data_IF_547200397980
#
_entry.id   IF_547200397980
#
_cell.length_a   1.000
_cell.length_b   1.000
_cell.length_c   1.000
_cell.angle_alpha   90.00
_cell.angle_beta   90.00
_cell.angle_gamma   90.00
#
_symmetry.space_group_name_H-M   'P 1'
#
loop_
_entity.id
_entity.type
_entity.pdbx_description
1 polymer ?
#
# COMPACT_ATOMS: atom_id res chain seq x y z
N UNK A 1 -1.49 20.94 19.21
CA UNK A 1 -0.82 21.66 19.65
C UNK A 1 0.49 21.65 18.09
N UNK A 2 0.86 20.53 17.73
CA UNK A 2 1.91 20.80 16.54
C UNK A 2 2.07 21.69 15.47
N UNK A 3 0.56 21.85 14.71
CA UNK A 3 0.26 23.18 13.84
C UNK A 3 0.24 24.45 14.28
N UNK A 4 -0.21 24.42 15.81
CA UNK A 4 -0.23 26.03 16.28
C UNK A 4 1.91 26.79 16.45
N UNK A 5 2.23 25.21 17.15
CA UNK A 5 3.77 25.82 17.21
C UNK A 5 4.02 25.80 15.59
N UNK A 6 4.31 25.13 14.70
CA UNK A 6 5.09 25.17 13.25
C UNK A 6 3.98 26.53 12.52
N UNK A 7 3.22 27.06 13.18
CA UNK A 7 2.26 28.35 12.55
C UNK A 7 3.06 29.77 12.98
N UNK A 8 3.66 29.67 14.35
CA UNK A 8 4.03 30.57 15.43
C UNK A 8 5.82 30.26 14.13
N UNK A 9 6.36 29.11 14.36
CA UNK A 9 7.73 29.63 13.75
C UNK A 9 8.05 29.45 12.39
N UNK A 10 6.76 29.19 11.35
CA UNK A 10 6.91 29.01 9.74
C UNK A 10 5.47 29.21 9.33
N UNK A 11 5.26 30.51 9.68
CA UNK A 11 3.43 31.15 9.01
C UNK A 11 3.67 31.48 7.59
N UNK A 12 4.82 31.01 6.79
CA UNK A 12 4.71 31.14 5.43
C UNK A 12 5.06 29.52 4.60
N UNK A 13 4.37 28.59 5.94
CA UNK A 13 4.49 27.45 5.45
C UNK A 13 3.21 27.21 4.79
N UNK A 14 2.39 27.43 5.45
CA UNK A 14 0.90 27.54 5.25
C UNK A 14 0.06 28.42 4.30
N UNK A 15 -0.90 28.20 4.13
CA UNK A 15 -2.07 28.79 3.09
C UNK A 15 -2.54 29.96 4.02
N UNK A 16 -3.78 30.33 3.41
CA UNK A 16 -4.60 31.46 3.76
C UNK A 16 -5.12 30.83 4.90
N UNK A 17 -5.50 29.11 5.13
CA UNK A 17 -6.35 28.40 6.05
C UNK A 17 -5.40 29.06 7.39
N UNK A 18 -4.06 29.71 7.62
CA UNK A 18 -3.48 29.93 8.51
C UNK A 18 -4.45 31.10 9.79
N UNK A 19 -4.85 31.88 9.08
CA UNK A 19 -5.70 33.20 8.99
C UNK A 19 -7.51 32.78 10.44
N UNK A 20 -7.40 31.27 9.82
CA UNK A 20 -8.40 30.88 10.97
C UNK A 20 -8.06 30.03 11.68
N UNK A 21 -6.97 29.74 12.51
CA UNK A 21 -6.48 29.24 13.72
C UNK A 21 -5.75 28.08 13.41
N UNK A 22 -4.81 27.21 14.27
CA UNK A 22 -4.23 25.69 14.16
C UNK A 22 -5.09 25.07 14.83
N UNK A 23 -6.64 25.56 15.10
CA UNK A 23 -8.09 24.46 15.42
C UNK A 23 -8.38 24.17 14.63
N UNK A 24 -8.90 25.00 13.54
CA UNK A 24 -9.48 24.53 11.83
C UNK A 24 -8.30 24.30 11.27
N UNK A 25 -7.14 24.16 11.07
CA UNK A 25 -6.55 23.40 10.62
C UNK A 25 -6.20 21.80 11.01
N UNK A 26 -6.57 21.66 11.98
CA UNK A 26 -6.21 20.55 12.76
C UNK A 26 -7.59 19.47 12.96
N UNK A 27 -8.71 20.60 12.76
CA UNK A 27 -10.38 20.13 12.11
C UNK A 27 -10.27 19.80 11.09
N UNK A 28 -9.60 20.01 10.31
CA UNK A 28 -9.46 20.12 8.37
C UNK A 28 -8.40 18.47 8.75
N UNK A 29 -7.13 18.89 9.12
CA UNK A 29 -6.47 17.55 9.24
C UNK A 29 -7.19 16.29 9.79
N UNK A 30 -8.01 16.59 10.59
CA UNK A 30 -8.40 14.88 11.26
C UNK A 30 -9.73 14.48 10.67
N UNK A 31 -10.62 15.45 10.66
CA UNK A 31 -12.08 15.34 9.87
C UNK A 31 -12.20 15.01 8.21
N UNK A 32 -10.68 15.12 7.47
CA UNK A 32 -11.10 15.30 6.09
C UNK A 32 -10.45 14.12 5.56
N UNK A 33 -10.65 13.16 4.44
CA UNK A 33 -9.88 11.98 3.81
C UNK A 33 -9.12 11.34 4.69
N UNK A 34 -7.94 10.89 4.51
CA UNK A 34 -6.88 10.64 4.77
C UNK A 34 -5.78 10.82 6.12
N UNK A 35 -6.80 12.08 6.59
CA UNK A 35 -6.47 12.85 8.21
C UNK A 35 -4.84 13.10 7.99
N UNK A 36 -4.38 13.65 6.99
CA UNK A 36 -3.00 14.06 6.47
C UNK A 36 -3.12 15.79 6.22
N UNK A 37 -2.17 16.43 6.35
CA UNK A 37 -2.80 17.99 6.19
C UNK A 37 -0.94 18.08 5.63
N UNK A 38 -1.12 18.50 4.39
CA UNK A 38 -0.03 18.82 3.72
C UNK A 38 0.25 20.16 3.26
N UNK A 39 1.35 20.78 3.81
CA UNK A 39 2.37 21.89 3.10
C UNK A 39 3.18 21.58 2.02
N UNK A 40 2.87 21.81 0.44
CA UNK A 40 3.29 21.78 -0.51
C UNK A 40 4.58 22.88 -0.99
N UNK A 41 5.64 22.75 -1.45
CA UNK A 41 6.09 23.76 -2.51
C UNK A 41 7.04 24.74 -1.17
N UNK A 42 7.55 24.03 -0.44
CA UNK A 42 8.31 25.14 0.77
C UNK A 42 9.75 24.91 0.65
N UNK A 43 10.76 25.85 0.69
CA UNK A 43 11.75 26.13 0.49
C UNK A 43 12.69 25.80 2.28
N UNK A 44 13.46 24.64 2.62
CA UNK A 44 14.11 24.55 3.73
C UNK A 44 15.66 24.34 2.85
N UNK A 45 16.39 25.05 3.67
CA UNK A 45 17.82 25.55 3.09
C UNK A 45 18.22 25.15 2.06
N UNK A 46 17.44 26.07 0.82
CA UNK A 46 17.65 26.11 -0.59
C UNK A 46 17.10 24.88 -1.38
N UNK A 47 16.37 23.71 -0.63
CA UNK A 47 15.61 22.40 -0.87
C UNK A 47 14.30 22.54 -0.92
N UNK A 48 13.49 22.16 -1.80
CA UNK A 48 11.97 22.57 -2.27
C UNK A 48 11.63 21.26 -1.91
N UNK A 49 11.18 21.37 -0.31
CA UNK A 49 10.10 19.88 0.11
C UNK A 49 8.73 20.14 -0.02
N UNK A 50 7.85 19.21 0.05
CA UNK A 50 6.66 18.70 0.66
C UNK A 50 6.53 17.79 1.51
N UNK A 51 5.73 18.18 2.82
CA UNK A 51 6.06 17.78 4.09
C UNK A 51 4.12 17.82 4.33
N UNK A 52 3.92 16.15 4.82
CA UNK A 52 2.29 16.00 5.61
C UNK A 52 2.68 15.78 6.95
N UNK A 53 1.52 16.25 7.95
CA UNK A 53 1.52 15.94 9.41
C UNK A 53 -0.26 15.23 9.39
N UNK A 54 0.19 14.36 10.23
CA UNK A 54 -0.75 13.13 10.26
C UNK A 54 -0.60 12.97 12.46
N UNK A 55 -1.49 12.39 12.90
CA UNK A 55 -1.72 12.02 14.37
C UNK A 55 -1.13 10.41 13.72
N UNK A 56 -0.51 10.37 15.08
CA UNK A 56 0.23 9.19 15.40
C UNK A 56 -0.73 8.02 15.51
N UNK A 57 -1.96 8.57 16.47
CA UNK A 57 -3.15 7.10 16.09
C UNK A 57 -3.79 7.45 15.11
N UNK A 58 -4.11 8.17 13.91
CA UNK A 58 -4.19 7.59 12.67
C UNK A 58 -3.70 7.13 12.17
N UNK A 59 -2.42 7.26 11.90
CA UNK A 59 -1.79 6.30 10.96
C UNK A 59 -1.28 5.17 11.51
N UNK A 60 -1.55 4.80 12.98
CA UNK A 60 -1.12 3.45 13.96
C UNK A 60 -2.68 2.64 13.40
N UNK A 61 -3.91 3.41 13.59
CA UNK A 61 -5.08 3.02 13.25
C UNK A 61 -5.18 2.48 11.47
N UNK A 62 -4.60 3.40 10.64
CA UNK A 62 -4.70 2.89 9.21
C UNK A 62 -3.99 1.81 8.75
N UNK A 63 -2.01 2.17 9.51
CA UNK A 63 -1.94 0.64 9.49
C UNK A 63 -2.07 -0.61 10.04
N UNK A 64 -3.36 -0.41 10.81
CA UNK A 64 -3.49 -2.23 12.11
C UNK A 64 -4.66 -2.25 10.85
N UNK A 65 -5.93 -1.44 10.75
CA UNK A 65 -7.37 -1.50 10.56
C UNK A 65 -7.48 -1.50 9.17
N UNK A 66 -6.67 -1.01 8.22
CA UNK A 66 -6.53 -0.55 6.49
C UNK A 66 -8.00 0.26 6.88
N UNK A 67 -8.81 1.29 7.43
CA UNK A 67 -9.87 2.15 7.47
C UNK A 67 -9.93 2.74 5.85
N UNK A 68 -8.81 3.50 5.01
CA UNK A 68 -8.73 4.37 4.01
C UNK A 68 -7.62 3.43 3.32
N UNK A 69 -6.35 3.00 4.01
CA UNK A 69 -5.05 2.06 2.91
C UNK A 69 -4.43 3.22 2.25
N UNK A 70 -4.75 4.61 2.80
CA UNK A 70 -4.01 6.33 2.28
C UNK A 70 -2.32 5.83 2.71
N UNK A 71 -2.13 5.84 4.39
CA UNK A 71 -0.85 5.90 4.60
C UNK A 71 -0.31 4.53 4.97
N UNK A 72 -1.14 3.38 5.00
CA UNK A 72 -0.82 1.96 4.74
C UNK A 72 -0.62 1.52 3.75
N UNK A 73 -0.89 2.13 2.12
CA UNK A 73 -0.57 2.09 1.25
C UNK A 73 0.97 2.47 1.09
N UNK A 74 1.03 3.55 1.65
CA UNK A 74 2.54 4.11 1.51
C UNK A 74 3.62 3.27 1.97
N UNK A 75 2.97 3.43 3.28
CA UNK A 75 4.31 2.14 4.13
C UNK A 75 4.21 1.20 3.80
N UNK A 76 3.85 -0.12 2.94
CA UNK A 76 3.82 -1.06 2.24
C UNK A 76 4.77 -1.04 1.50
N UNK A 77 5.78 0.03 0.80
CA UNK A 77 6.27 0.60 -0.10
C UNK A 77 7.74 0.85 0.71
N UNK A 78 8.64 0.81 0.45
CA UNK A 78 10.06 1.37 0.47
C UNK A 78 10.03 2.47 1.24
N UNK A 79 10.42 3.04 2.34
CA UNK A 79 10.47 4.35 2.95
C UNK A 79 11.61 4.30 3.83
N UNK A 80 12.20 5.78 3.99
CA UNK A 80 13.45 5.88 4.51
C UNK A 80 12.66 6.38 6.16
N UNK A 81 12.95 5.66 7.10
CA UNK A 81 12.78 6.53 8.64
C UNK A 81 13.48 7.19 9.23
N UNK A 82 13.38 8.22 9.13
CA UNK A 82 14.54 9.63 9.91
C UNK A 82 14.41 9.21 11.31
N UNK A 83 13.29 9.05 11.84
CA UNK A 83 12.85 8.94 13.90
C UNK A 83 11.78 8.20 13.47
N UNK A 84 12.05 7.41 14.20
CA UNK A 84 11.09 6.15 14.65
C UNK A 84 9.96 5.98 15.82
N UNK A 85 9.05 5.82 15.57
CA UNK A 85 8.15 5.41 17.01
C UNK A 85 7.71 4.15 17.15
N UNK A 86 7.95 3.42 18.34
CA UNK A 86 7.55 1.98 18.68
C UNK A 86 6.53 1.65 17.83
N UNK A 87 5.01 2.60 18.11
CA UNK A 87 3.59 1.92 18.03
C UNK A 87 3.28 2.13 16.34
N UNK A 88 4.32 3.24 16.18
CA UNK A 88 4.37 2.93 14.40
C UNK A 88 4.91 1.96 13.57
N UNK A 89 6.12 1.75 14.33
CA UNK A 89 6.63 0.32 13.97
C UNK A 89 6.10 -0.99 13.96
N UNK A 90 5.08 -1.29 15.31
CA UNK A 90 4.45 -2.20 15.44
C UNK A 90 3.23 -2.32 14.52
N UNK A 91 2.84 -1.21 14.55
CA UNK A 91 1.66 -1.39 13.10
C UNK A 91 1.75 -1.53 12.12
N UNK A 92 2.57 -0.63 11.68
CA UNK A 92 3.09 -1.75 10.46
C UNK A 92 4.08 -3.07 10.31
N UNK A 93 4.26 -3.64 11.24
CA UNK A 93 4.59 -4.69 10.95
C UNK A 93 3.11 -5.98 11.14
N UNK A 94 2.04 -4.96 11.76
CA UNK A 94 0.54 -5.99 11.72
C UNK A 94 0.19 -5.54 9.69
N UNK A 95 0.40 -4.06 8.70
CA UNK A 95 0.80 -3.83 7.74
C UNK A 95 0.70 -4.53 6.78
N UNK A 96 2.84 -4.87 6.86
CA UNK A 96 3.42 -5.22 6.20
C UNK A 96 3.14 -6.83 5.85
N UNK A 97 2.75 -7.80 7.11
CA UNK A 97 2.32 -9.07 6.81
C UNK A 97 0.82 -8.83 6.13
N UNK A 98 -0.01 -7.88 6.60
CA UNK A 98 -1.54 -8.17 6.21
C UNK A 98 -1.41 -8.10 4.13
N UNK A 99 -0.39 -6.58 3.90
CA UNK A 99 -0.19 -6.53 2.64
C UNK A 99 0.11 -8.11 1.83
N UNK A 100 1.43 -8.69 2.24
CA UNK A 100 1.57 -10.16 1.80
C UNK A 100 0.25 -10.98 1.69
N UNK A 101 -0.43 -11.48 3.20
CA UNK A 101 -1.57 -11.86 2.90
C UNK A 101 -2.60 -11.69 1.84
N UNK A 102 -2.55 -10.25 2.01
CA UNK A 102 -3.56 -10.19 0.68
C UNK A 102 -3.39 -10.04 -0.63
N UNK A 103 -2.09 -10.13 -1.03
CA UNK A 103 -1.31 -10.26 -2.20
C UNK A 103 -1.34 -11.75 -2.68
N UNK A 104 -1.27 -12.49 -1.39
CA UNK A 104 -1.28 -13.80 -1.92
C UNK A 104 -2.80 -14.16 -1.87
N UNK A 105 -3.78 -13.81 -1.56
CA UNK A 105 -4.83 -13.87 -1.46
C UNK A 105 -5.48 -13.53 -3.51
N UNK A 106 -4.61 -13.08 -4.00
CA UNK A 106 -4.93 -12.48 -5.07
C UNK A 106 -3.89 -13.39 -6.65
N UNK A 107 -2.91 -13.87 -5.81
CA UNK A 107 -2.15 -14.61 -6.81
C UNK A 107 -2.36 -15.70 -7.10
N UNK A 108 -1.57 -16.54 -8.48
CA UNK A 108 -2.18 -17.89 -8.14
C UNK A 108 -0.79 -19.02 -7.63
N UNK A 109 -0.97 -19.89 -7.57
CA UNK A 109 -0.25 -20.85 -6.78
C UNK A 109 1.63 -20.69 -7.09
N UNK A 110 1.69 -20.58 -8.16
CA UNK A 110 3.44 -20.02 -8.43
C UNK A 110 2.89 -18.88 -9.01
N UNK A 111 4.11 -17.89 -8.87
CA UNK A 111 4.04 -16.45 -9.17
C UNK A 111 5.58 -16.23 -9.18
N UNK A 112 6.13 -15.14 -9.49
CA UNK A 112 7.46 -14.49 -9.42
C UNK A 112 7.11 -12.91 -8.39
N UNK A 113 8.46 -13.00 -7.74
CA UNK A 113 8.81 -11.89 -7.10
C UNK A 113 8.18 -10.99 -7.23
N UNK A 114 8.64 -10.27 -8.09
CA UNK A 114 7.98 -9.23 -9.07
C UNK A 114 6.54 -8.85 -9.58
N UNK A 115 6.03 -10.22 -9.46
CA UNK A 115 4.61 -10.40 -9.16
C UNK A 115 3.88 -10.07 -8.02
N UNK A 116 4.29 -10.90 -6.87
CA UNK A 116 4.17 -10.35 -5.49
C UNK A 116 4.20 -8.77 -5.61
N UNK A 117 5.55 -8.09 -5.15
CA UNK A 117 5.83 -6.91 -5.48
C UNK A 117 4.77 -5.67 -5.79
N UNK A 118 4.76 -6.03 -7.31
CA UNK A 118 3.72 -5.34 -7.74
C UNK A 118 1.98 -5.54 -7.66
N UNK A 119 1.57 -6.52 -7.48
CA UNK A 119 0.27 -6.76 -6.39
C UNK A 119 0.50 -6.08 -5.20
N UNK A 120 1.39 -6.50 -4.14
CA UNK A 120 1.51 -5.39 -3.07
C UNK A 120 1.20 -4.04 -3.24
N UNK A 121 2.51 -3.28 -4.00
CA UNK A 121 2.45 -2.38 -4.39
C UNK A 121 1.13 -1.54 -4.35
N UNK A 122 0.44 -2.37 -5.64
CA UNK A 122 -0.94 -2.06 -6.45
C UNK A 122 -2.13 -2.00 -5.30
N UNK A 123 -1.47 -2.72 -4.38
CA UNK A 123 -3.15 -2.84 -3.84
C UNK A 123 -3.31 -1.10 -3.03
N UNK A 124 -2.58 -0.04 -2.90
CA UNK A 124 -2.52 1.48 -2.86
C UNK A 124 -3.10 1.83 -3.86
N UNK A 125 -3.51 1.70 -5.00
CA UNK A 125 -3.90 2.38 -6.43
C UNK A 125 -4.69 1.52 -6.91
N UNK A 126 -5.32 0.42 -6.62
CA UNK A 126 -6.28 -0.40 -6.86
C UNK A 126 -7.96 0.50 -6.21
N UNK A 127 -8.61 1.50 -6.74
CA UNK A 127 -9.37 2.24 -6.65
C UNK A 127 -9.04 3.91 -6.83
N UNK A 128 -8.19 4.00 -7.03
CA UNK A 128 -7.25 5.65 -6.64
C UNK A 128 -7.93 6.35 -8.16
N UNK A 129 -8.68 7.01 -8.13
CA UNK A 129 -9.22 7.91 -9.20
C UNK A 129 -8.05 8.68 -9.90
N UNK A 130 -6.83 8.93 -9.53
CA UNK A 130 -5.73 9.10 -10.22
C UNK A 130 -5.06 8.00 -11.34
N UNK A 131 -5.53 6.98 -10.64
CA UNK A 131 -4.83 5.51 -11.99
C UNK A 131 -6.04 5.26 -13.17
N UNK A 132 -7.32 6.05 -12.94
CA UNK A 132 -8.39 5.53 -13.63
C UNK A 132 -8.06 6.64 -14.95
N UNK A 133 -7.82 5.15 -15.92
CA UNK A 133 -7.60 5.81 -17.58
C UNK A 133 -8.36 6.85 -17.77
N UNK A 134 -9.45 6.87 -17.39
CA UNK A 134 -10.55 8.31 -17.77
C UNK A 134 -10.06 9.77 -17.07
N UNK A 135 -9.54 9.53 -16.40
CA UNK A 135 -9.02 10.80 -15.66
C UNK A 135 -7.76 10.76 -15.64
N UNK A 136 -7.21 9.90 -16.33
CA UNK A 136 -5.61 10.46 -16.59
C UNK A 136 -4.34 10.95 -16.26
N UNK A 137 -4.42 11.16 -14.57
CA UNK A 137 -3.11 12.26 -14.03
C UNK A 137 -2.03 11.72 -13.69
N UNK A 138 -1.76 10.08 -13.79
CA UNK A 138 -0.82 9.29 -13.34
C UNK A 138 -0.44 8.60 -14.41
N UNK A 139 1.18 7.89 -14.76
CA UNK A 139 1.41 7.02 -15.98
C UNK A 139 0.69 5.51 -15.33
N UNK A 140 0.49 5.25 -16.32
CA UNK A 140 -0.62 3.04 -16.17
C UNK A 140 0.86 2.56 -15.43
N UNK A 141 1.69 2.83 -15.69
CA UNK A 141 2.89 1.83 -15.75
C UNK A 141 3.77 1.96 -14.35
N UNK A 142 3.07 3.38 -13.37
CA UNK A 142 3.64 3.69 -11.73
C UNK A 142 4.05 2.55 -11.17
N UNK A 143 2.90 1.70 -11.03
CA UNK A 143 3.12 0.85 -10.33
C UNK A 143 4.72 -0.19 -10.48
N UNK A 144 4.37 -1.06 -11.71
CA UNK A 144 5.51 -1.70 -11.85
C UNK A 144 6.87 -0.94 -12.29
N UNK A 145 7.06 0.11 -12.27
CA UNK A 145 8.28 0.98 -12.43
C UNK A 145 8.57 1.37 -10.83
N UNK A 146 8.10 1.90 -10.13
CA UNK A 146 8.01 1.42 -8.63
C UNK A 146 8.81 0.28 -8.06
N UNK A 147 8.42 -1.02 -8.86
CA UNK A 147 9.02 -2.05 -8.10
C UNK A 147 9.93 -2.17 -9.04
N UNK A 148 10.21 -2.15 -10.24
CA UNK A 148 11.76 -2.54 -10.96
C UNK A 148 12.31 -1.58 -10.56
N UNK A 149 12.67 -0.49 -10.15
CA UNK A 149 13.43 0.51 -9.76
C UNK A 149 13.81 0.40 -8.20
N UNK A 150 13.39 -0.62 -7.19
CA UNK A 150 13.35 -0.65 -5.37
C UNK A 150 13.25 -2.01 -5.47
N UNK A 151 13.57 -3.00 -6.28
CA UNK A 151 13.43 -4.58 -6.02
C UNK A 151 14.11 -4.80 -4.93
N UNK A 152 15.69 -4.36 -4.56
CA UNK A 152 16.02 -4.61 -3.49
C UNK A 152 15.91 -3.95 -2.36
N UNK A 153 14.77 -2.81 -2.04
CA UNK A 153 14.84 -2.20 -1.19
C UNK A 153 13.61 -3.12 -0.67
N UNK A 154 12.15 -3.64 -1.42
CA UNK A 154 11.43 -4.68 -1.40
C UNK A 154 11.77 -6.15 -0.90
N UNK A 155 12.96 -6.08 -1.23
CA UNK A 155 13.16 -7.65 -1.00
C UNK A 155 13.75 -7.71 0.85
N UNK A 156 14.43 -6.13 0.92
CA UNK A 156 14.86 -6.05 2.54
C UNK A 156 13.09 -5.81 3.67
N UNK A 157 11.70 -5.81 2.85
CA UNK A 157 10.76 -5.49 3.83
C UNK A 157 9.95 -6.72 3.42
N UNK A 158 10.21 -7.71 2.76
CA UNK A 158 9.55 -9.06 2.67
C UNK A 158 10.24 -10.31 2.58
N UNK A 159 11.31 -10.33 2.22
CA UNK A 159 12.15 -11.82 2.52
C UNK A 159 11.97 -11.71 3.92
N UNK A 160 11.94 -11.37 4.63
CA UNK A 160 11.85 -11.81 6.38
C UNK A 160 10.69 -11.84 6.70
N UNK A 161 9.71 -11.69 6.05
CA UNK A 161 8.36 -12.09 6.22
C UNK A 161 7.90 -13.45 5.52
N UNK A 162 8.43 -13.63 4.32
CA UNK A 162 8.33 -14.44 3.11
C UNK A 162 8.93 -16.21 3.93
N UNK A 163 10.15 -15.76 4.52
CA UNK A 163 10.75 -16.83 5.04
C UNK A 163 10.00 -17.30 6.33
N UNK A 164 9.60 -16.26 6.86
CA UNK A 164 8.49 -16.55 8.23
C UNK A 164 6.71 -17.12 8.07
N UNK A 165 6.47 -17.00 7.19
CA UNK A 165 5.08 -17.27 6.67
C UNK A 165 5.07 -19.09 6.48
N UNK A 166 4.33 -19.58 6.88
CA UNK A 166 4.42 -20.84 6.46
C UNK A 166 3.24 -21.77 5.50
N UNK A 167 3.04 -20.58 4.21
CA UNK A 167 2.45 -20.77 3.16
C UNK A 167 2.93 -20.16 1.84
N UNK A 168 4.16 -19.95 2.06
CA UNK A 168 4.59 -18.97 1.23
C UNK A 168 6.61 -19.24 1.09
N UNK A 169 7.03 -19.70 -0.16
CA UNK A 169 8.13 -20.32 0.17
C UNK A 169 9.01 -19.86 -1.72
N UNK A 170 10.61 -19.23 -1.62
CA UNK A 170 10.74 -19.45 -2.67
C UNK A 170 11.24 -20.71 -3.19
N UNK A 171 10.53 -20.97 -4.84
CA UNK A 171 10.63 -22.09 -5.14
C UNK A 171 11.64 -22.18 -6.66
N UNK A 172 13.08 -21.04 -6.15
CA UNK A 172 14.18 -20.59 -7.42
C UNK A 172 15.49 -21.27 -6.62
N UNK A 173 16.04 -21.80 -7.47
CA UNK A 173 17.67 -22.36 -7.34
C UNK A 173 18.22 -21.69 -7.04
N UNK A 174 17.98 -20.40 -7.83
CA UNK A 174 19.19 -19.37 -7.68
C UNK A 174 19.60 -18.41 -6.59
N UNK A 175 18.01 -18.88 -5.27
CA UNK A 175 18.02 -18.22 -4.63
C UNK A 175 19.29 -18.40 -3.25
N UNK A 176 19.99 -17.16 -2.89
CA UNK A 176 21.14 -17.36 -1.96
C UNK A 176 21.05 -18.11 -0.69
N UNK A 177 21.89 -18.92 -0.27
CA UNK A 177 21.48 -19.83 0.79
C UNK A 177 21.87 -18.87 2.22
N UNK A 178 22.90 -17.96 2.10
CA UNK A 178 23.64 -17.35 3.12
C UNK A 178 22.44 -15.86 3.27
N UNK A 179 22.16 -16.04 4.81
CA UNK A 179 21.38 -15.70 6.24
C UNK A 179 21.31 -13.82 5.35
N UNK A 180 20.76 -13.23 5.32
CA UNK A 180 20.62 -11.70 4.93
C UNK A 180 21.06 -11.62 3.86
N UNK A 181 21.18 -12.27 2.90
CA UNK A 181 21.42 -11.63 1.18
C UNK A 181 20.32 -10.74 0.86
N UNK A 182 19.28 -10.62 1.00
CA UNK A 182 18.46 -9.01 0.70
C UNK A 182 18.89 -8.02 0.95
N UNK A 183 19.82 -7.84 2.25
CA UNK A 183 20.68 -6.66 2.81
C UNK A 183 21.60 -6.19 2.31
N UNK A 184 22.83 -7.14 1.66
CA UNK A 184 24.08 -7.23 0.54
C UNK A 184 23.46 -6.56 -0.72
N UNK A 185 22.55 -6.99 -1.31
CA UNK A 185 21.94 -6.77 -2.50
C UNK A 185 21.37 -5.20 -2.24
N UNK A 186 20.60 -4.86 -1.44
CA UNK A 186 20.46 -3.34 -0.94
C UNK A 186 21.43 -2.73 -0.74
N UNK A 187 22.57 -2.63 -0.22
CA UNK A 187 23.72 -2.27 0.33
C UNK A 187 24.54 -1.76 -1.09
N UNK A 188 24.66 -2.98 -1.79
CA UNK A 188 25.69 -2.61 -3.10
C UNK A 188 24.94 -1.65 -4.29
N UNK A 189 23.24 -2.01 -3.88
CA UNK A 189 22.69 -1.03 -4.73
C UNK A 189 22.30 0.64 -4.19
N UNK A 190 22.51 0.29 -2.59
CA UNK A 190 22.74 2.19 -2.10
C UNK A 190 23.98 2.42 -2.65
N UNK A 191 25.29 1.95 -2.68
CA UNK A 191 26.49 2.15 -2.85
C UNK A 191 26.66 2.61 -4.71
N UNK A 192 25.88 1.46 -5.55
CA UNK A 192 25.94 1.86 -6.68
C UNK A 192 24.90 2.80 -7.35
N UNK A 193 24.28 3.57 -6.50
CA UNK A 193 23.26 4.61 -6.90
C UNK A 193 23.74 6.28 -6.83
N UNK A 194 24.15 6.37 -8.11
CA UNK A 194 24.57 7.77 -8.39
C UNK A 194 23.37 8.21 -8.66
N UNK A 195 22.25 7.93 -8.09
CA UNK A 195 20.32 8.24 -9.10
C UNK A 195 20.08 7.37 -9.85
N UNK A 196 20.77 6.44 -10.28
CA UNK A 196 20.32 5.55 -11.45
C UNK A 196 19.72 4.09 -11.22
N UNK A 197 18.63 3.94 -11.83
CA UNK A 197 18.30 2.47 -11.97
C UNK A 197 19.15 1.65 -12.06
N UNK A 198 19.45 0.61 -11.51
CA UNK A 198 20.36 -0.81 -11.75
C UNK A 198 19.99 -1.55 -13.00
N UNK A 199 21.15 -1.70 -13.53
CA UNK A 199 20.70 -2.58 -15.12
C UNK A 199 19.87 -4.05 -14.55
N UNK A 200 19.48 -4.61 -14.81
CA UNK A 200 18.74 -5.81 -15.40
C UNK A 200 19.48 -6.85 -15.32
N UNK A 201 20.83 -7.08 -15.62
CA UNK A 201 21.33 -7.74 -15.46
C UNK A 201 22.50 -8.03 -14.01
N UNK A 202 23.02 -7.12 -13.04
CA UNK A 202 22.85 -6.96 -11.99
C UNK A 202 22.02 -6.93 -11.23
N UNK A 203 20.63 -7.11 -11.70
CA UNK A 203 19.58 -7.34 -10.47
C UNK A 203 19.82 -9.37 -9.83
N UNK A 204 20.05 -9.92 -8.80
CA UNK A 204 20.21 -10.79 -8.76
C UNK A 204 18.59 -11.23 -8.48
N UNK A 205 18.57 -13.10 -9.45
CA UNK A 205 17.39 -13.11 -9.73
C UNK A 205 16.13 -12.57 -11.27
N UNK A 206 17.28 -11.54 -11.53
CA UNK A 206 16.96 -10.74 -12.57
C UNK A 206 15.75 -9.83 -12.63
N UNK A 207 15.14 -9.36 -14.22
CA UNK A 207 13.85 -8.39 -13.76
C UNK A 207 12.49 -9.53 -13.16
N UNK A 208 12.35 -10.19 -13.51
CA UNK A 208 11.71 -11.03 -12.59
C UNK A 208 11.46 -11.53 -10.75
N UNK A 209 12.82 -11.24 -10.46
CA UNK A 209 13.03 -12.04 -9.75
C UNK A 209 13.13 -13.54 -9.05
N UNK A 210 12.88 -14.12 -8.16
CA UNK A 210 12.61 -15.22 -7.95
C UNK A 210 11.08 -16.07 -7.86
N UNK A 211 11.56 -16.83 -8.18
CA UNK A 211 10.04 -18.06 -8.73
C UNK A 211 9.52 -18.38 -7.36
N UNK A 212 8.32 -18.53 -6.38
CA UNK A 212 7.55 -18.66 -5.25
C UNK A 212 6.60 -19.04 -5.51
N UNK A 213 6.50 -20.09 -4.66
CA UNK A 213 5.21 -21.07 -4.55
C UNK A 213 4.48 -20.61 -3.11
N UNK A 214 2.91 -20.66 -3.39
CA UNK A 214 2.21 -20.78 -2.24
C UNK A 214 1.37 -21.87 -1.74
N UNK A 215 0.93 -22.18 -0.79
CA UNK A 215 0.26 -23.19 -0.45
C UNK A 215 -1.32 -22.94 -0.68
N UNK A 216 -1.81 -23.61 -1.48
CA UNK A 216 -3.28 -23.47 -1.42
C UNK A 216 -4.40 -24.41 -0.59
N UNK A 217 -3.74 -24.73 0.52
CA UNK A 217 -4.38 -25.76 1.35
C UNK A 217 -5.75 -24.85 1.83
N UNK A 218 -7.22 -25.14 2.01
CA UNK A 218 -8.27 -24.74 2.92
C UNK A 218 -7.90 -24.32 4.10
N UNK A 219 -7.35 -24.84 4.86
CA UNK A 219 -6.84 -24.21 6.24
C UNK A 219 -6.10 -23.01 6.14
N UNK A 220 -4.82 -22.69 5.23
CA UNK A 220 -3.59 -22.10 5.21
C UNK A 220 -4.39 -21.03 4.90
N UNK A 221 -5.20 -21.05 3.42
CA UNK A 221 -5.79 -19.87 2.72
C UNK A 221 -6.84 -19.35 4.02
N UNK A 222 -7.51 -20.29 4.54
CA UNK A 222 -8.64 -19.49 5.57
C UNK A 222 -8.05 -18.76 6.41
N UNK A 223 -6.85 -19.27 6.97
CA UNK A 223 -5.95 -18.91 7.93
C UNK A 223 -5.73 -16.52 7.54
N UNK A 224 -5.22 -17.18 5.93
CA UNK A 224 -4.76 -16.12 5.18
C UNK A 224 -6.05 -14.94 5.80
N UNK A 225 -7.23 -15.20 5.38
CA UNK A 225 -8.27 -14.39 5.47
C UNK A 225 -8.66 -13.76 6.97
N UNK A 226 -8.72 -15.15 8.03
CA UNK A 226 -9.23 -14.84 9.22
C UNK A 226 -7.59 -13.25 9.81
N UNK A 227 -6.90 -13.39 9.35
CA UNK A 227 -5.55 -12.61 9.60
C UNK A 227 -5.71 -11.30 8.80
N UNK A 228 -6.34 -10.94 8.13
CA UNK A 228 -6.91 -9.45 7.16
C UNK A 228 -7.00 -8.86 8.08
N UNK A 229 -6.52 -7.52 8.27
CA UNK A 229 -7.05 -6.54 9.04
C UNK A 229 -8.41 -6.25 9.41
N UNK A 230 -8.82 -5.75 10.55
CA UNK A 230 -10.06 -6.19 10.98
C UNK A 230 -11.52 -5.08 9.98
N UNK A 231 -11.36 -3.90 9.55
CA UNK A 231 -11.87 -2.92 8.55
C UNK A 231 -12.23 -3.64 7.16
N UNK A 232 -11.14 -4.66 6.99
CA UNK A 232 -11.03 -4.96 5.75
C UNK A 232 -11.45 -6.44 5.76
N UNK A 233 -11.13 -7.15 6.44
CA UNK A 233 -11.51 -8.28 6.60
C UNK A 233 -13.44 -8.39 6.72
N UNK A 234 -13.97 -7.48 7.69
CA UNK A 234 -15.58 -7.66 7.58
C UNK A 234 -15.56 -7.31 6.68
N UNK A 235 -15.40 -6.18 5.50
CA UNK A 235 -15.99 -5.80 3.75
C UNK A 235 -15.85 -7.21 3.04
N UNK A 236 -14.90 -7.79 3.39
CA UNK A 236 -15.05 -9.25 2.63
C UNK A 236 -15.76 -10.09 3.26
N UNK A 237 -15.58 -9.98 4.46
CA UNK A 237 -17.26 -10.95 5.30
C UNK A 237 -18.35 -11.10 4.57
N UNK A 238 -18.90 -9.84 4.98
CA UNK A 238 -20.28 -9.19 4.08
C UNK A 238 -20.16 -9.61 2.89
N UNK A 239 -19.59 -9.60 1.74
CA UNK A 239 -19.15 -9.80 0.37
C UNK A 239 -19.36 -11.11 0.30
N UNK A 240 -18.83 -12.04 1.35
CA UNK A 240 -19.38 -13.45 1.08
C UNK A 240 -20.28 -14.01 1.87
N UNK A 241 -20.58 -13.08 2.70
CA UNK A 241 -22.07 -13.84 3.24
C UNK A 241 -23.19 -13.31 2.31
N UNK A 242 -23.16 -12.68 1.82
CA UNK A 242 -24.14 -12.33 0.34
C UNK A 242 -24.26 -13.50 -0.91
N UNK A 243 -23.27 -13.60 -0.96
CA UNK A 243 -22.82 -14.90 -1.34
C UNK A 243 -23.26 -16.17 -1.72
N UNK A 244 -23.06 -16.13 -0.32
CA UNK A 244 -23.28 -17.57 -0.10
C UNK A 244 -24.84 -17.94 0.88
N UNK A 245 -25.40 -16.85 0.94
CA UNK A 245 -26.98 -16.67 1.56
C UNK A 245 -26.39 -17.10 3.19
N UNK A 246 -26.05 -16.92 3.47
CA UNK A 246 -25.57 -17.01 5.02
C UNK A 246 -26.59 -15.75 5.97
N UNK A 247 -27.99 -16.82 6.97
CA UNK A 247 -28.23 -16.31 7.46
C UNK A 247 -27.99 -15.06 8.36
N UNK A 248 -28.56 -13.95 8.78
CA UNK A 248 -27.97 -12.47 9.75
C UNK A 248 -26.98 -13.82 11.13
N UNK A 249 -28.24 -14.56 12.03
CA UNK A 249 -28.36 -15.03 12.86
C UNK A 249 -27.12 -15.61 12.78
N UNK A 250 -26.18 -16.53 11.99
CA UNK A 250 -25.19 -17.62 11.84
C UNK A 250 -24.16 -16.58 11.47
N UNK A 251 -24.35 -15.49 10.98
CA UNK A 251 -23.11 -14.58 10.57
C UNK A 251 -22.56 -13.98 11.84
N UNK A 252 -23.51 -13.16 12.40
CA UNK A 252 -23.22 -12.45 13.80
C UNK A 252 -22.10 -13.04 14.66
N UNK A 253 -22.57 -14.58 14.76
CA UNK A 253 -21.62 -15.40 15.36
C UNK A 253 -20.41 -15.48 14.68
N UNK A 254 -19.84 -15.38 13.23
CA UNK A 254 -18.81 -15.71 12.89
C UNK A 254 -17.91 -13.70 12.75
N UNK A 255 -18.53 -13.12 13.15
CA UNK A 255 -18.07 -12.12 13.44
C UNK A 255 -17.96 -11.87 14.79
N UNK A 256 -18.53 -12.35 16.08
CA UNK A 256 -18.35 -12.26 17.53
C UNK A 256 -17.08 -13.01 16.85
N UNK A 257 -16.75 -14.12 17.17
CA UNK A 257 -15.83 -15.16 16.99
C UNK A 257 -14.42 -14.35 16.35
N UNK A 258 -14.66 -13.77 15.40
CA UNK A 258 -13.57 -12.73 14.61
C UNK A 258 -13.26 -11.77 15.72
N UNK A 259 -14.11 -10.89 16.35
CA UNK A 259 -13.52 -9.86 17.05
C UNK A 259 -13.24 -10.29 18.36
N UNK A 260 -13.48 -11.34 19.22
CA UNK A 260 -13.19 -11.84 20.45
C UNK A 260 -11.48 -12.30 20.73
N UNK A 261 -11.38 -12.43 19.44
CA UNK A 261 -9.88 -13.06 19.17
C UNK A 261 -8.42 -11.97 18.73
N UNK A 262 -9.31 -10.91 18.45
CA UNK A 262 -8.55 -9.40 18.66
C UNK A 262 -8.61 -8.41 19.55
N UNK A 263 -8.92 -8.76 20.58
CA UNK A 263 -8.92 -8.80 21.70
C UNK A 263 -8.12 -8.77 22.96
N UNK A 264 -6.67 -9.25 22.54
CA UNK A 264 -5.53 -10.02 24.04
C UNK A 264 -5.57 -11.04 24.17
N UNK A 265 -6.25 -12.04 23.07
CA UNK A 265 -6.86 -13.78 23.52
C UNK A 265 -5.22 -14.58 22.63
N UNK A 266 -4.59 -14.77 23.66
CA UNK A 266 -3.70 -16.01 23.87
C UNK A 266 -3.67 -16.97 22.64
N UNK A 267 -5.23 -17.37 22.05
CA UNK A 267 -5.75 -18.35 21.20
C UNK A 267 -5.42 -17.69 19.92
N UNK A 268 -4.67 -18.76 19.62
CA UNK A 268 -4.10 -18.89 17.79
C UNK A 268 -5.58 -18.32 16.92
N UNK A 269 -5.24 -17.09 16.14
CA UNK A 269 -6.15 -16.75 14.98
C UNK A 269 -6.12 -17.67 14.12
N UNK A 270 -6.96 -18.59 14.08
CA UNK A 270 -7.52 -19.66 13.05
C UNK A 270 -8.81 -19.42 12.26
N UNK A 271 -8.74 -19.63 11.12
CA UNK A 271 -9.93 -19.54 10.34
C UNK A 271 -10.81 -20.42 10.53
N UNK A 272 -12.10 -20.62 10.82
CA UNK A 272 -13.15 -21.76 11.05
C UNK A 272 -13.31 -21.74 9.28
N UNK A 273 -14.78 -22.32 9.26
CA UNK A 273 -15.25 -23.18 7.71
C UNK A 273 -15.75 -21.96 6.84
N UNK A 274 -16.11 -21.07 7.54
CA UNK A 274 -16.43 -20.03 6.63
C UNK A 274 -15.00 -19.00 5.95
N UNK A 275 -13.87 -18.92 6.64
CA UNK A 275 -12.89 -18.08 5.95
C UNK A 275 -12.30 -19.85 5.27
N UNK A 276 -11.84 -20.53 5.42
CA UNK A 276 -11.84 -21.64 4.54
C UNK A 276 -12.80 -21.35 3.05
N UNK A 277 -14.16 -21.64 3.47
CA UNK A 277 -14.47 -21.69 1.79
C UNK A 277 -14.07 -20.30 1.69
N UNK A 278 -14.07 -19.33 1.92
CA UNK A 278 -14.12 -17.82 1.09
C UNK A 278 -12.53 -18.10 0.59
N UNK A 279 -11.48 -18.80 1.50
CA UNK A 279 -9.98 -19.21 0.99
C UNK A 279 -9.77 -20.04 -0.45
N UNK A 280 -11.13 -20.79 -0.36
CA UNK A 280 -11.60 -21.81 -1.72
C UNK A 280 -11.98 -21.29 -3.21
N UNK A 281 -12.61 -20.08 -2.77
CA UNK A 281 -13.06 -19.51 -3.90
C UNK A 281 -12.02 -19.15 -5.02
N UNK A 282 -12.51 -19.24 -6.37
CA UNK A 282 -12.24 -18.74 -7.41
C UNK A 282 -11.98 -17.57 -7.81
N UNK A 283 -13.04 -16.64 -7.34
CA UNK A 283 -13.24 -15.49 -7.22
C UNK A 283 -12.71 -14.55 -6.14
N UNK A 284 -11.49 -14.96 -5.54
CA UNK A 284 -11.29 -14.11 -4.04
C UNK A 284 -10.22 -13.19 -4.60
N UNK A 285 -9.29 -13.09 -5.92
CA UNK A 285 -8.85 -12.28 -6.27
C UNK A 285 -10.06 -10.82 -6.68
N UNK A 286 -10.68 -11.14 -7.43
CA UNK A 286 -11.92 -10.11 -7.64
C UNK A 286 -12.23 -10.03 -6.52
N UNK A 287 -12.85 -10.17 -5.21
CA UNK A 287 -13.67 -10.00 -4.31
C UNK A 287 -12.33 -9.16 -3.64
N UNK A 288 -11.54 -9.46 -3.34
CA UNK A 288 -10.31 -8.64 -2.88
C UNK A 288 -10.01 -7.61 -3.52
N UNK A 289 -9.86 -7.63 -4.92
CA UNK A 289 -9.85 -6.33 -5.59
C UNK A 289 -11.24 -5.45 -4.97
N UNK A 290 -12.17 -5.52 -4.97
CA UNK A 290 -13.56 -4.68 -4.88
C UNK A 290 -13.25 -4.16 -3.52
N UNK A 291 -13.08 -5.31 -2.15
CA UNK A 291 -12.75 -4.38 -1.51
C UNK A 291 -11.95 -3.28 -0.86
N UNK A 292 -10.55 -3.61 -1.94
CA UNK A 292 -9.60 -2.49 -1.91
C UNK A 292 -10.47 -1.34 -2.59
N UNK A 293 -11.06 -1.73 -3.68
CA UNK A 293 -11.87 -0.35 -4.50
C UNK A 293 -12.74 0.64 -2.86
N UNK A 294 -13.34 -0.38 -2.85
CA UNK A 294 -14.51 0.28 -2.08
C UNK A 294 -13.62 0.99 -0.67
N UNK A 295 -12.63 0.56 0.10
CA UNK A 295 -11.78 1.31 1.29
C UNK A 295 -10.93 2.41 0.45
N UNK A 296 -10.23 2.65 -0.90
CA UNK A 296 -9.61 3.50 -1.40
C UNK A 296 -10.20 4.76 -2.02
N UNK A 297 -11.54 4.52 -2.27
CA UNK A 297 -12.11 5.32 -3.45
C UNK A 297 -12.57 6.59 -2.84
N UNK A 298 -13.21 6.29 -1.79
CA UNK A 298 -13.29 7.75 -1.18
C UNK A 298 -12.28 8.33 -0.27
N UNK A 299 -11.51 8.07 0.50
CA UNK A 299 -10.74 9.07 1.11
C UNK A 299 -9.41 9.50 -0.19
N UNK A 300 -9.67 8.67 -1.07
CA UNK A 300 -8.28 9.04 -2.04
C UNK A 300 -8.66 10.55 -2.66
N UNK A 301 -10.55 10.42 -3.08
CA UNK A 301 -11.34 11.27 -3.32
C UNK A 301 -11.10 12.66 -2.48
N UNK A 302 -11.42 12.34 -1.41
CA UNK A 302 -11.94 13.13 -0.24
C UNK A 302 -10.26 14.05 -0.21
N UNK A 303 -9.05 13.12 -0.20
CA UNK A 303 -7.46 13.81 -0.36
C UNK A 303 -7.35 14.92 -1.07
N UNK A 304 -7.57 13.92 -2.54
CA UNK A 304 -7.25 15.27 -3.59
C UNK A 304 -7.96 16.60 -3.89
N UNK A 305 -9.18 16.27 -3.52
CA UNK A 305 -10.17 17.61 -2.75
C UNK A 305 -9.73 18.44 -2.20
N UNK A 306 -9.06 17.56 -0.61
CA UNK A 306 -8.21 18.70 -0.12
C UNK A 306 -7.32 19.18 0.07
N UNK A 307 -6.22 18.72 -0.85
CA UNK A 307 -5.12 19.09 -1.31
C UNK A 307 -5.62 20.60 -2.46
N UNK A 308 -6.49 20.13 -3.22
CA UNK A 308 -6.31 22.07 -3.60
C UNK A 308 -7.28 22.64 -2.96
N UNK A 309 -8.11 22.54 -2.13
CA UNK A 309 -8.44 23.36 -1.41
C UNK A 309 -7.68 24.18 -0.27
N UNK A 310 -6.50 23.21 0.28
CA UNK A 310 -6.13 23.31 1.13
C UNK A 310 -4.36 24.26 0.72
N UNK A 311 -4.11 23.70 -0.35
CA UNK A 311 -3.16 24.28 -1.16
C UNK A 311 -2.69 26.22 -1.33
N UNK A 312 -4.12 26.56 -1.97
CA UNK A 312 -4.67 27.86 -2.69
C UNK A 312 -4.30 27.32 -4.03
N UNK A 313 -4.94 28.39 -4.71
CA UNK A 313 -4.96 28.04 -6.08
C UNK A 313 -3.83 28.39 -6.91
N UNK A 314 -2.80 28.95 -6.69
CA UNK A 314 -1.63 28.51 -7.60
C UNK A 314 -0.60 27.85 -7.56
N UNK A 315 -0.54 27.13 -6.18
CA UNK A 315 -0.03 25.93 -5.99
C UNK A 315 -0.80 24.58 -6.22
N UNK A 316 -1.99 24.41 -6.01
CA UNK A 316 -2.88 23.60 -6.76
C UNK A 316 -2.76 23.24 -8.24
N UNK A 317 -3.11 24.74 -9.03
CA UNK A 317 -3.05 24.57 -10.53
C UNK A 317 -1.32 24.09 -11.00
N UNK A 318 -0.16 24.24 -10.41
CA UNK A 318 0.82 24.15 -10.42
C UNK A 318 1.11 22.47 -10.40
N UNK A 319 0.42 21.93 -9.55
CA UNK A 319 0.91 20.31 -8.50
C UNK A 319 -0.20 19.64 -10.02
N UNK A 320 -1.62 20.23 -10.22
CA UNK A 320 -2.01 19.26 -11.31
C UNK A 320 -1.44 19.30 -13.04
N UNK A 321 -0.87 20.16 -13.37
CA UNK A 321 -0.23 20.40 -14.27
C UNK A 321 0.91 19.69 -14.58
N UNK A 322 1.52 19.33 -13.72
CA UNK A 322 3.14 18.52 -13.03
C UNK A 322 2.46 17.25 -13.73
N UNK A 323 0.96 16.86 -12.58
CA UNK A 323 0.53 15.44 -13.18
C UNK A 323 0.10 14.90 -14.16
N UNK A 324 -0.26 15.63 -14.89
CA UNK A 324 -1.12 15.88 -16.33
C UNK A 324 -0.01 15.31 -17.37
N UNK A 325 0.95 16.27 -17.21
CA UNK A 325 2.51 15.77 -17.85
C UNK A 325 2.86 15.26 -17.61
N UNK A 326 3.28 14.02 -16.13
CA UNK A 326 3.38 12.81 -16.18
C UNK A 326 2.33 11.92 -17.16
N UNK A 327 1.49 11.75 -16.91
CA UNK A 327 0.52 10.95 -17.50
C UNK A 327 0.41 10.89 -19.08
N UNK A 328 0.30 12.16 -19.62
CA UNK A 328 0.77 11.99 -21.00
C UNK A 328 1.96 11.51 -21.28
N UNK A 329 3.06 11.47 -20.98
CA UNK A 329 4.75 10.80 -20.70
C UNK A 329 4.16 9.30 -20.63
N UNK A 330 3.73 9.22 -19.49
CA UNK A 330 3.14 7.39 -19.17
C UNK A 330 2.17 6.88 -20.81
N UNK A 331 1.06 7.64 -21.17
CA UNK A 331 0.66 6.97 -22.29
C UNK A 331 1.38 7.25 -23.62
N UNK A 332 2.39 8.14 -24.00
CA UNK A 332 3.04 7.77 -25.29
C UNK A 332 4.14 6.62 -25.31
N UNK A 333 4.90 6.46 -24.15
CA UNK A 333 5.14 5.43 -23.69
C UNK A 333 4.78 4.01 -24.10
N UNK A 334 3.67 3.43 -23.46
CA UNK A 334 2.24 2.32 -23.32
C UNK A 334 1.60 1.98 -25.03
N UNK A 335 2.03 3.44 -25.84
CA UNK A 335 1.63 3.21 -27.48
C UNK A 335 2.93 2.72 -27.98
N UNK A 336 3.88 3.27 -27.80
CA UNK A 336 5.14 2.99 -28.23
C UNK A 336 5.32 1.41 -28.18
N UNK A 337 5.39 1.06 -26.88
CA UNK A 337 5.58 -0.87 -26.39
C UNK A 337 4.60 -1.72 -27.54
N UNK A 338 3.11 -1.38 -27.51
CA UNK A 338 2.34 -1.54 -28.21
C UNK A 338 2.66 -1.74 -29.54
N UNK A 339 3.41 -0.91 -30.52
CA UNK A 339 3.80 -0.78 -31.70
C UNK A 339 5.15 -1.95 -31.88
N UNK A 340 5.59 -1.89 -31.34
CA UNK A 340 7.30 -2.49 -30.84
C UNK A 340 6.41 -3.96 -30.70
N UNK A 341 5.91 -4.48 -29.96
CA UNK A 341 4.94 -5.75 -30.02
C UNK A 341 4.58 -6.40 -31.22
N UNK A 342 3.33 -5.44 -31.99
CA UNK A 342 2.70 -5.82 -32.95
C UNK A 342 3.72 -5.75 -34.22
N UNK A 343 4.88 -5.62 -34.50
CA UNK A 343 6.22 -5.83 -35.49
C UNK A 343 6.79 -6.57 -35.11
N UNK A 344 7.06 -7.45 -34.32
CA UNK A 344 7.53 -8.59 -33.64
C UNK A 344 6.71 -9.52 -33.79
N UNK A 345 5.41 -9.82 -33.78
CA UNK A 345 4.39 -10.51 -34.06
C UNK A 345 4.00 -10.27 -35.64
#
# INVERSE_FOLDING_TARGET
>A
HWHSTNMRQNPHHYSFLKSLGSWTVSKVQDSFGAGVYFNPYITVNGVMIKYGVVNINTICKDLSEWDTLYLAGRLQKPVKILRDDPRVRLANQINLMSAVRTALLMLPEKFTERQLYTTIAGISYMGDPRMNPRFGSENPRKVSNIVDAQLPSFRQLYVPLIENLPNVDFNDSRVPKEPGWQTEAAVANALSSSGRAIPAEDIIGGLDGFKLQQDMDPKRRGNMVRRLPKSFRQKLYWNYQKKFQIPGSAFDKVIEEATDEDSMSIKRREGGDFERRIGTQDDIPEAVGDCIKKTISWPSTSQSLKGILTGGPTRSWKYLQEKRQKGKLGKAEKEGEKASKKKEE
#
